data_IF_492574421482
#
_entry.id   IF_492574421482
#
_cell.length_a   1.000
_cell.length_b   1.000
_cell.length_c   1.000
_cell.angle_alpha   90.00
_cell.angle_beta   90.00
_cell.angle_gamma   90.00
#
_symmetry.space_group_name_H-M   'P 1'
#
loop_
_entity.id
_entity.type
_entity.pdbx_description
1 polymer ?
#
# COMPACT_ATOMS: atom_id res chain seq x y z
N UNK A 1 3.64 13.81 22.11
CA UNK A 1 3.27 12.16 21.87
C UNK A 1 4.44 11.78 20.58
N UNK A 2 4.30 10.74 21.03
CA UNK A 2 5.29 9.80 20.53
C UNK A 2 4.78 9.52 18.98
N UNK A 3 5.68 9.37 18.07
CA UNK A 3 5.71 8.53 16.53
C UNK A 3 5.05 6.90 17.10
N UNK A 4 4.15 6.84 16.39
CA UNK A 4 4.26 5.64 15.82
C UNK A 4 5.41 4.50 15.40
N UNK A 5 5.32 3.48 16.14
CA UNK A 5 6.59 3.25 15.27
C UNK A 5 6.59 2.13 14.04
N UNK A 6 7.22 2.07 13.53
CA UNK A 6 7.32 0.94 12.05
C UNK A 6 6.31 -0.05 12.29
N UNK A 7 6.72 -0.97 13.25
CA UNK A 7 6.68 -2.13 13.79
C UNK A 7 4.73 -1.91 13.99
N UNK A 8 4.40 -1.08 14.60
CA UNK A 8 3.09 -0.86 15.20
C UNK A 8 1.89 -0.57 13.72
N UNK A 9 2.81 0.28 12.70
CA UNK A 9 2.42 0.49 11.76
C UNK A 9 1.96 -0.51 10.39
N UNK A 10 2.92 -0.94 10.51
CA UNK A 10 3.14 -2.63 10.06
C UNK A 10 1.96 -2.96 10.36
N UNK A 11 1.80 -3.82 11.59
CA UNK A 11 0.71 -4.62 12.11
C UNK A 11 -0.81 -3.97 12.16
N UNK A 12 -0.64 -2.87 11.96
CA UNK A 12 -2.17 -2.18 11.91
C UNK A 12 -2.64 -2.40 10.08
N UNK A 13 -1.20 -2.31 9.77
CA UNK A 13 -1.92 -2.34 7.98
C UNK A 13 -2.30 -3.64 7.54
N UNK A 14 -1.32 -4.10 7.95
CA UNK A 14 -1.47 -5.93 7.52
C UNK A 14 -2.68 -5.96 8.26
N UNK A 15 -3.47 -6.19 9.67
CA UNK A 15 -4.25 -6.35 10.18
C UNK A 15 -5.23 -6.17 9.53
N UNK A 16 -6.01 -4.93 8.81
CA UNK A 16 -6.70 -3.99 8.12
C UNK A 16 -6.47 -4.60 6.78
N UNK A 17 -5.47 -4.36 5.95
CA UNK A 17 -5.68 -5.00 5.06
C UNK A 17 -6.10 -6.80 4.54
N UNK A 18 -5.54 -7.59 5.24
CA UNK A 18 -6.09 -8.96 5.14
C UNK A 18 -7.25 -9.47 4.84
N UNK A 19 -8.51 -8.50 5.48
CA UNK A 19 -9.73 -8.78 5.47
C UNK A 19 -10.03 -8.61 3.90
N UNK A 20 -9.54 -7.06 3.31
CA UNK A 20 -9.88 -6.82 2.30
C UNK A 20 -9.21 -7.29 0.96
N UNK A 21 -8.53 -7.93 1.01
CA UNK A 21 -7.88 -9.22 0.00
C UNK A 21 -8.59 -10.02 -0.18
N UNK A 22 -8.82 -10.36 1.16
CA UNK A 22 -9.88 -11.84 1.20
C UNK A 22 -11.29 -11.71 0.45
N UNK A 23 -12.09 -10.76 0.94
CA UNK A 23 -12.96 -10.02 0.05
C UNK A 23 -13.12 -10.04 -1.19
N UNK A 24 -11.69 -9.11 -1.76
CA UNK A 24 -11.79 -8.69 -2.87
C UNK A 24 -11.51 -9.96 -4.08
N UNK A 25 -10.58 -11.25 -3.17
CA UNK A 25 -10.46 -12.69 -3.75
C UNK A 25 -12.00 -13.42 -3.77
N UNK A 26 -12.86 -13.20 -3.20
CA UNK A 26 -13.64 -14.08 -2.87
C UNK A 26 -14.87 -13.16 -4.16
N UNK A 27 -15.06 -11.64 -4.16
CA UNK A 27 -15.37 -11.35 -5.41
C UNK A 27 -15.22 -11.53 -6.58
N UNK A 28 -14.22 -11.39 -6.89
CA UNK A 28 -13.39 -11.45 -8.25
C UNK A 28 -12.52 -12.87 -8.49
N UNK A 29 -13.05 -14.20 -7.98
CA UNK A 29 -12.65 -15.67 -7.90
C UNK A 29 -12.61 -15.96 -9.17
N UNK A 30 -13.05 -15.73 -10.12
CA UNK A 30 -13.22 -15.99 -12.02
C UNK A 30 -12.10 -15.28 -12.39
N UNK A 31 -11.58 -14.00 -11.87
CA UNK A 31 -10.35 -13.13 -12.69
C UNK A 31 -8.86 -13.84 -12.56
N UNK A 32 -7.89 -13.76 -13.16
CA UNK A 32 -6.76 -14.10 -13.08
C UNK A 32 -6.18 -12.90 -12.61
N UNK A 33 -5.59 -12.41 -11.24
CA UNK A 33 -4.61 -11.44 -11.07
C UNK A 33 -3.46 -11.14 -11.42
N UNK A 34 -2.67 -10.01 -12.17
CA UNK A 34 -1.71 -10.30 -12.36
C UNK A 34 -0.81 -9.35 -11.76
N UNK A 35 -1.60 -8.44 -10.95
CA UNK A 35 -0.41 -7.32 -10.14
C UNK A 35 -1.67 -7.23 -9.09
N UNK A 36 -0.17 -6.82 -8.02
CA UNK A 36 -0.62 -6.17 -6.42
C UNK A 36 0.27 -5.28 -5.94
N UNK A 37 -0.48 -3.83 -5.98
CA UNK A 37 0.23 -2.50 -5.45
C UNK A 37 -0.24 -1.75 -4.58
N UNK A 38 0.95 -1.47 -3.93
CA UNK A 38 0.62 -0.40 -2.65
C UNK A 38 0.77 1.29 -3.24
N UNK A 39 -0.42 1.64 -2.95
CA UNK A 39 0.45 3.18 -3.11
C UNK A 39 -0.14 3.90 -1.22
N UNK A 40 1.30 4.56 -0.98
CA UNK A 40 1.39 5.29 0.24
C UNK A 40 1.58 6.45 0.03
N UNK A 41 1.17 7.25 1.18
CA UNK A 41 1.54 8.76 1.65
C UNK A 41 1.08 9.23 2.89
N UNK A 42 1.59 9.34 3.52
CA UNK A 42 2.01 9.66 5.48
C UNK A 42 1.46 11.00 5.07
N UNK A 43 1.15 11.75 4.82
CA UNK A 43 0.70 13.42 4.72
C UNK A 43 -1.12 12.82 4.80
N UNK A 44 -1.29 12.10 3.65
CA UNK A 44 -2.76 11.75 3.51
C UNK A 44 -3.26 10.23 4.47
N UNK A 45 -2.39 9.68 5.44
CA UNK A 45 -2.39 8.25 5.74
C UNK A 45 -3.11 7.49 5.20
N UNK A 46 -2.56 7.68 3.86
CA UNK A 46 -2.78 6.43 2.92
C UNK A 46 -2.04 4.71 3.01
N UNK A 47 -2.87 3.79 2.59
CA UNK A 47 -2.58 2.93 2.22
C UNK A 47 -3.58 2.01 1.50
N UNK A 48 -3.07 2.45 -0.03
CA UNK A 48 -4.24 2.37 -1.12
C UNK A 48 -3.72 0.73 -1.24
N UNK A 49 -4.60 -0.15 -1.33
CA UNK A 49 -4.26 -1.65 -2.41
C UNK A 49 -4.78 -1.57 -3.68
N UNK A 50 -4.23 -1.80 -4.20
CA UNK A 50 -4.62 -1.84 -6.27
C UNK A 50 -4.47 -3.31 -6.63
N UNK A 51 -5.47 -3.68 -7.62
CA UNK A 51 -5.14 -4.92 -8.32
C UNK A 51 -5.76 -4.50 -9.37
N UNK A 52 -3.94 -5.22 -10.63
CA UNK A 52 -4.72 -5.57 -11.65
C UNK A 52 -5.12 -7.40 -12.59
N UNK A 53 -5.82 -7.01 -13.15
CA UNK A 53 -6.06 -8.32 -13.94
C UNK A 53 -5.75 -8.90 -15.48
N UNK A 54 -5.27 -9.62 -15.26
CA UNK A 54 -5.11 -10.34 -17.07
C UNK A 54 -6.13 -9.62 -18.15
N UNK A 55 -7.40 -9.83 -17.83
CA UNK A 55 -8.06 -8.82 -19.00
C UNK A 55 -8.18 -7.56 -19.12
N UNK A 56 -7.71 -6.35 -18.33
CA UNK A 56 -7.30 -5.47 -17.88
C UNK A 56 -6.08 -4.65 -18.13
N UNK A 57 -4.96 -5.88 -18.19
CA UNK A 57 -3.76 -5.80 -17.92
C UNK A 57 -3.43 -4.24 -18.95
N UNK A 58 -2.92 -2.98 -18.28
CA UNK A 58 -2.49 -1.89 -19.22
C UNK A 58 -1.01 -1.90 -18.79
N UNK A 59 -0.18 -3.36 -18.14
CA UNK A 59 0.83 -3.50 -18.08
C UNK A 59 1.60 -3.74 -19.69
N UNK A 60 0.97 -3.47 -20.08
CA UNK A 60 1.12 -3.98 -21.64
C UNK A 60 2.90 -3.82 -22.33
N UNK A 61 3.48 -5.14 -22.10
CA UNK A 61 4.78 -5.60 -22.61
C UNK A 61 6.47 -4.45 -22.26
N UNK A 62 6.23 -3.58 -21.45
CA UNK A 62 6.97 -2.76 -20.87
C UNK A 62 7.88 -3.19 -19.82
N UNK A 63 6.86 -3.33 -18.81
CA UNK A 63 6.94 -3.66 -17.00
C UNK A 63 7.17 -5.33 -17.10
N UNK A 64 7.00 -5.88 -17.88
CA UNK A 64 7.13 -7.49 -17.54
C UNK A 64 8.61 -7.86 -17.32
N UNK A 65 9.94 -7.28 -18.22
CA UNK A 65 10.81 -7.73 -17.84
C UNK A 65 12.02 -7.79 -17.09
N UNK A 66 11.47 -6.34 -15.89
CA UNK A 66 11.84 -5.87 -14.76
C UNK A 66 11.40 -6.86 -13.50
N UNK A 67 9.72 -6.80 -13.75
CA UNK A 67 8.79 -7.26 -12.70
C UNK A 67 9.07 -9.24 -12.36
N UNK A 68 9.99 -9.92 -13.37
CA UNK A 68 10.26 -11.04 -12.60
C UNK A 68 11.47 -11.14 -11.80
N UNK A 69 12.28 -10.00 -11.36
CA UNK A 69 13.64 -9.87 -10.75
C UNK A 69 13.30 -9.15 -9.80
N UNK A 70 12.03 -8.25 -9.28
CA UNK A 70 12.37 -7.30 -8.16
C UNK A 70 11.11 -6.89 -7.73
N UNK A 71 10.71 -6.62 -6.57
CA UNK A 71 9.46 -6.18 -6.02
C UNK A 71 9.57 -4.56 -6.23
N UNK A 72 11.01 -3.79 -6.59
CA UNK A 72 11.12 -2.37 -6.44
C UNK A 72 10.66 -2.13 -8.14
N UNK A 73 10.20 -1.38 -8.47
CA UNK A 73 10.22 -0.48 -9.81
C UNK A 73 11.20 -0.09 -9.89
N UNK A 74 11.88 -0.07 -11.27
CA UNK A 74 13.29 1.01 -11.69
C UNK A 74 12.32 1.74 -11.68
N UNK A 75 13.58 2.99 -11.46
CA UNK A 75 13.16 4.82 -11.39
C UNK A 75 12.01 5.23 -12.43
N UNK A 76 12.33 4.71 -13.52
CA UNK A 76 11.99 5.17 -14.72
C UNK A 76 10.79 4.66 -15.34
N UNK A 77 10.59 3.88 -14.25
CA UNK A 77 8.97 3.03 -14.85
C UNK A 77 7.66 3.66 -14.06
N UNK A 78 6.97 4.75 -15.05
CA UNK A 78 5.65 5.10 -14.63
C UNK A 78 4.82 4.49 -14.15
N UNK A 79 4.76 3.15 -13.43
CA UNK A 79 3.59 2.80 -13.57
C UNK A 79 2.69 3.09 -11.80
N UNK A 80 1.44 4.00 -12.34
CA UNK A 80 0.46 4.52 -11.44
C UNK A 80 -0.49 3.48 -11.35
N UNK A 81 -0.39 2.60 -10.11
CA UNK A 81 -1.56 2.22 -9.88
C UNK A 81 -2.83 2.39 -9.98
N UNK A 82 -3.08 3.73 -9.90
CA UNK A 82 -4.56 4.33 -9.80
C UNK A 82 -4.87 4.21 -10.96
N UNK A 83 -4.30 3.91 -12.21
CA UNK A 83 -4.81 3.53 -13.48
C UNK A 83 -5.62 2.21 -13.17
N UNK A 84 -5.11 1.85 -13.12
CA UNK A 84 -5.23 0.09 -12.52
C UNK A 84 -7.16 -0.26 -12.51
N UNK A 85 -7.38 -1.49 -12.93
CA UNK A 85 -8.98 -2.07 -12.79
C UNK A 85 -9.63 -1.65 -11.38
N UNK A 86 -8.44 -2.00 -10.30
CA UNK A 86 -9.17 -1.78 -8.87
C UNK A 86 -8.04 -1.10 -8.19
N UNK A 87 -7.94 0.22 -8.25
CA UNK A 87 -7.74 0.68 -7.15
C UNK A 87 -8.40 1.26 -6.08
N UNK A 88 -7.41 1.24 -4.92
CA UNK A 88 -7.98 1.27 -3.53
C UNK A 88 -9.21 0.58 -3.31
N UNK A 89 -9.13 -1.01 -3.68
CA UNK A 89 -9.58 -1.72 -3.60
C UNK A 89 -10.69 -1.73 -1.86
N UNK A 90 -9.65 -1.54 -0.97
CA UNK A 90 -9.48 -1.64 0.61
C UNK A 90 -10.88 -0.69 1.28
N UNK A 91 -10.81 0.84 0.34
CA UNK A 91 -11.65 1.93 0.72
C UNK A 91 -13.15 1.14 0.83
N UNK A 92 -13.87 0.34 0.20
CA UNK A 92 -14.78 -0.22 -0.29
C UNK A 92 -15.21 -1.69 0.88
N UNK A 93 -14.09 -1.72 2.01
CA UNK A 93 -13.79 -2.71 2.88
C UNK A 93 -14.45 -2.14 4.52
N UNK A 94 -15.69 -2.69 4.84
CA UNK A 94 -15.94 -1.85 6.05
C UNK A 94 -14.78 -2.45 7.42
N UNK A 95 -14.39 -3.81 7.11
CA UNK A 95 -13.48 -4.14 7.84
C UNK A 95 -12.14 -3.03 8.24
N UNK A 96 -11.65 -2.83 6.77
CA UNK A 96 -10.64 -1.42 6.84
C UNK A 96 -10.87 -0.87 7.67
N UNK A 97 -11.99 -0.07 7.64
CA UNK A 97 -12.39 1.12 8.03
C UNK A 97 -12.46 1.08 9.79
N UNK A 98 -13.01 -0.12 9.75
CA UNK A 98 -13.22 -0.16 11.61
C UNK A 98 -11.40 -0.73 11.99
N UNK A 99 -10.57 -1.33 11.38
CA UNK A 99 -9.21 -1.63 11.63
C UNK A 99 -8.28 -0.96 11.52
N UNK A 100 -8.84 0.01 10.56
CA UNK A 100 -7.37 1.49 10.75
C UNK A 100 -7.80 2.20 11.28
N UNK A 101 -8.82 2.62 11.31
CA UNK A 101 -9.67 4.07 12.14
C UNK A 101 -8.42 4.41 13.59
N UNK A 102 -8.21 3.28 14.17
CA UNK A 102 -7.59 3.27 15.31
C UNK A 102 -5.95 3.89 15.25
N UNK A 103 -5.52 3.75 14.13
CA UNK A 103 -4.18 3.87 13.76
C UNK A 103 -4.17 5.43 13.44
N UNK A 104 -5.24 5.87 12.30
CA UNK A 104 -5.61 6.85 11.55
C UNK A 104 -5.80 7.94 12.48
N UNK A 105 -6.53 7.87 13.93
CA UNK A 105 -6.46 8.51 14.87
C UNK A 105 -4.99 9.10 15.66
N UNK A 106 -4.19 7.90 15.69
CA UNK A 106 -2.99 7.87 16.45
C UNK A 106 -2.06 8.71 15.65
N UNK A 107 -2.15 8.87 14.46
CA UNK A 107 -1.43 9.61 12.76
C UNK A 107 -1.75 11.02 13.35
N UNK A 108 -3.50 11.11 13.35
CA UNK A 108 -3.77 12.33 13.23
C UNK A 108 -3.49 13.01 14.50
N UNK A 109 -3.68 12.48 15.07
CA UNK A 109 -2.74 12.88 17.06
C UNK A 109 -1.33 13.21 16.31
N UNK A 110 -0.64 12.51 16.12
CA UNK A 110 0.96 13.04 16.00
C UNK A 110 1.09 14.15 15.14
N UNK A 111 0.12 14.12 14.11
CA UNK A 111 0.34 15.33 12.91
C UNK A 111 -0.43 16.79 13.84
N UNK A 112 -1.13 16.78 14.67
CA UNK A 112 -1.35 17.86 15.61
C UNK A 112 -0.55 18.31 16.45
N UNK A 113 0.19 17.54 16.94
CA UNK A 113 1.28 17.84 17.44
C UNK A 113 2.09 18.71 17.14
N UNK A 114 2.87 17.63 15.71
CA UNK A 114 3.79 18.79 14.81
C UNK A 114 3.13 20.07 14.45
N UNK A 115 2.89 20.46 14.32
CA UNK A 115 1.84 22.05 14.82
C UNK A 115 2.38 22.85 15.91
N UNK A 116 2.42 22.53 17.21
CA UNK A 116 3.41 22.78 18.38
C UNK A 116 4.65 22.72 18.05
N UNK A 117 5.79 22.73 17.19
CA UNK A 117 6.75 22.75 17.61
C UNK A 117 7.33 23.67 16.15
N UNK A 118 8.34 24.56 16.19
CA UNK A 118 9.08 25.20 15.93
C UNK A 118 9.27 24.23 14.30
N UNK A 119 9.73 25.65 13.14
CA UNK A 119 9.52 25.21 11.68
C UNK A 119 10.35 24.00 11.26
N UNK A 120 12.36 24.00 12.41
CA UNK A 120 12.83 23.17 11.67
C UNK A 120 12.58 21.59 12.44
N UNK A 121 12.11 21.87 13.60
CA UNK A 121 11.93 20.88 14.67
C UNK A 121 10.84 20.00 13.80
N UNK A 122 9.63 20.80 12.95
CA UNK A 122 8.80 20.42 12.28
C UNK A 122 9.22 19.60 10.85
N UNK A 123 10.15 20.48 10.15
CA UNK A 123 10.68 19.45 9.41
C UNK A 123 11.04 17.80 9.30
N UNK A 124 12.08 18.27 10.45
CA UNK A 124 13.04 16.61 10.82
C UNK A 124 11.63 15.68 11.44
N UNK A 125 10.97 16.33 12.33
CA UNK A 125 9.43 15.10 12.68
C UNK A 125 8.81 14.86 11.27
N UNK A 126 8.51 15.21 10.56
CA UNK A 126 7.53 14.83 9.24
C UNK A 126 8.74 13.97 8.58
N UNK A 127 9.69 14.57 8.37
CA UNK A 127 10.49 13.73 7.15
C UNK A 127 10.39 12.09 8.11
N UNK A 128 10.87 12.23 9.67
CA UNK A 128 10.93 10.75 10.58
C UNK A 128 9.14 10.14 10.12
N UNK A 129 8.15 10.36 10.37
CA UNK A 129 6.84 10.54 10.10
C UNK A 129 6.86 9.57 8.87
N UNK A 130 7.25 10.33 7.61
CA UNK A 130 7.18 10.26 6.21
C UNK A 130 7.87 8.78 5.99
N UNK A 131 9.15 8.77 6.45
CA UNK A 131 10.24 7.16 6.57
C UNK A 131 9.47 6.55 7.09
N UNK A 132 8.90 6.65 8.38
CA UNK A 132 8.55 6.07 9.19
C UNK A 132 7.04 4.93 8.61
N UNK A 133 6.40 5.50 8.04
CA UNK A 133 5.02 5.56 7.40
C UNK A 133 5.47 4.28 6.18
N UNK A 134 6.59 5.00 5.32
CA UNK A 134 7.51 4.50 4.34
C UNK A 134 7.57 2.86 4.18
N UNK A 135 8.77 3.20 5.18
CA UNK A 135 9.04 1.72 5.90
C UNK A 135 8.16 0.19 6.60
N UNK A 136 7.07 0.60 7.10
CA UNK A 136 6.09 0.47 7.40
C UNK A 136 5.04 -0.26 6.22
N UNK A 137 4.99 0.35 5.17
CA UNK A 137 3.90 0.18 4.27
C UNK A 137 4.85 -0.69 3.37
N UNK A 138 6.56 -0.92 3.24
CA UNK A 138 7.07 -2.32 2.39
C UNK A 138 7.28 -3.21 3.32
N UNK A 139 7.37 -2.97 4.52
CA UNK A 139 6.93 -4.04 5.52
C UNK A 139 5.60 -4.81 5.68
N UNK A 140 4.75 -3.64 5.93
CA UNK A 140 3.49 -4.53 5.38
C UNK A 140 2.97 -5.33 3.88
N UNK A 141 4.11 -4.96 2.56
CA UNK A 141 3.32 -5.46 1.30
C UNK A 141 4.19 -6.69 1.73
N UNK A 142 5.44 -7.02 2.04
CA UNK A 142 6.40 -7.95 2.35
C UNK A 142 5.25 -8.96 3.19
N UNK A 143 4.72 -8.60 4.63
CA UNK A 143 3.95 -9.59 4.78
C UNK A 143 2.82 -10.04 4.55
N UNK A 144 2.40 -9.31 4.11
CA UNK A 144 0.96 -9.44 2.57
C UNK A 144 1.29 -10.69 1.83
N UNK A 145 2.08 -10.15 1.25
CA UNK A 145 2.77 -11.45 0.12
C UNK A 145 3.08 -12.73 0.24
N UNK A 146 3.61 -12.77 1.82
CA UNK A 146 3.56 -14.54 2.51
C UNK A 146 1.92 -14.77 3.08
N UNK A 147 1.00 -14.23 3.06
CA UNK A 147 0.12 -14.30 3.52
C UNK A 147 -1.13 -15.13 3.00
N UNK A 148 -1.95 -16.12 3.69
CA UNK A 148 -2.71 -17.58 2.99
C UNK A 148 -3.77 -16.00 1.90
N UNK A 149 -4.21 -15.08 2.67
CA UNK A 149 -4.80 -14.51 1.43
C UNK A 149 -4.18 -13.78 -0.23
N UNK A 150 -3.24 -13.52 0.05
CA UNK A 150 -2.34 -12.83 -1.40
C UNK A 150 -2.06 -14.52 -1.98
N UNK A 151 -1.48 -15.26 -1.13
CA UNK A 151 -0.67 -16.65 -1.52
C UNK A 151 -2.64 -17.85 -2.75
N UNK A 152 -3.71 -17.43 -2.02
CA UNK A 152 -5.09 -17.93 -2.43
C UNK A 152 -5.56 -17.12 -3.66
N UNK A 153 -4.98 -16.18 -3.98
CA UNK A 153 -5.13 -15.12 -5.34
C UNK A 153 -5.00 -15.75 -6.46
N UNK A 154 -5.75 -16.15 -7.74
CA UNK A 154 -6.24 -16.46 -8.79
C UNK A 154 -5.05 -16.02 -9.54
N UNK A 155 -3.66 -16.35 -8.98
CA UNK A 155 -2.54 -15.31 -10.02
C UNK A 155 -2.42 -16.02 -11.37
N UNK A 156 -1.91 -15.11 -12.62
CA UNK A 156 -1.21 -15.13 -13.36
C UNK A 156 0.16 -15.37 -13.52
N UNK A 157 0.39 -16.01 -14.60
CA UNK A 157 1.90 -16.49 -14.51
C UNK A 157 3.06 -15.22 -14.55
N UNK A 158 2.35 -14.00 -14.65
CA UNK A 158 3.23 -12.81 -14.80
C UNK A 158 2.42 -11.84 -13.48
N UNK A 159 2.68 -12.83 -12.29
CA UNK A 159 2.05 -12.08 -10.79
C UNK A 159 2.73 -11.14 -10.56
N UNK A 160 3.37 -9.74 -10.31
CA UNK A 160 3.97 -8.41 -9.97
C UNK A 160 3.22 -7.77 -8.82
N UNK A 161 4.21 -7.17 -8.09
CA UNK A 161 3.70 -6.53 -6.68
C UNK A 161 4.73 -5.45 -6.73
N UNK A 162 4.87 -4.14 -6.95
CA UNK A 162 5.05 -3.08 -5.98
C UNK A 162 4.65 -2.10 -4.75
N UNK A 163 5.47 -1.23 -4.56
CA UNK A 163 4.97 -0.34 -3.58
C UNK A 163 5.92 0.96 -4.27
N UNK A 164 5.29 2.18 -4.09
CA UNK A 164 5.35 3.33 -4.41
C UNK A 164 5.12 4.61 -3.61
N UNK A 165 5.46 5.61 -3.32
CA UNK A 165 5.38 6.77 -2.52
C UNK A 165 4.33 7.54 -3.71
N UNK A 166 2.89 8.38 -3.42
CA UNK A 166 2.62 8.82 -4.02
C UNK A 166 2.87 10.18 -4.78
N UNK A 167 3.80 10.77 -4.43
CA UNK A 167 5.56 11.41 -4.95
C UNK A 167 6.02 11.43 -5.78
N UNK A 168 5.85 10.04 -5.96
CA UNK A 168 6.68 9.31 -7.04
C UNK A 168 6.30 9.67 -8.47
N UNK A 169 5.09 10.18 -8.57
CA UNK A 169 4.56 9.85 -10.24
C UNK A 169 3.78 11.62 -10.57
N UNK A 170 4.64 12.68 -10.16
CA UNK A 170 4.29 13.83 -10.33
C UNK A 170 5.75 14.79 -10.28
#
# INVERSE_FOLDING_TARGET
MELVTAAELTDAMVSAARPSIKAFAAAHAAEQIVGLAVETLAEMRYFHLAAETASHCRMSQELRPYLETSYLLPEDISSNCQEWRYFDFNSNCEVWTEQWAPMEERISEYDRSLKTLGPDERVVAWEELTHTFWRASVAALARLLDSEEVRSLPKGSCFVTFIYEHHDVF
#
